data_IF_887746952567
#
_entry.id   IF_887746952567
#
_cell.length_a   1.000
_cell.length_b   1.000
_cell.length_c   1.000
_cell.angle_alpha   90.00
_cell.angle_beta   90.00
_cell.angle_gamma   90.00
#
_symmetry.space_group_name_H-M   'P 1'
#
loop_
_entity.id
_entity.type
_entity.pdbx_description
1 polymer ?
#
# COMPACT_ATOMS: atom_id res chain seq x y z
N UNK A 1 -7.67 6.50 3.22
CA UNK A 1 -7.76 5.97 2.72
C UNK A 1 -7.63 3.76 2.75
N UNK A 2 -6.25 3.50 3.45
CA UNK A 2 -6.03 2.07 3.49
C UNK A 2 -7.02 1.25 4.54
N UNK A 3 -7.14 2.30 6.12
CA UNK A 3 -7.70 1.25 6.87
C UNK A 3 -9.18 1.78 6.73
N UNK A 4 -10.35 2.42 5.58
CA UNK A 4 -11.62 1.84 5.07
C UNK A 4 -11.38 0.88 4.08
N UNK A 5 -10.51 0.46 3.19
CA UNK A 5 -10.17 -0.27 2.00
C UNK A 5 -9.82 -2.03 2.72
N UNK A 6 -9.07 -1.82 3.52
CA UNK A 6 -8.58 -2.99 4.11
C UNK A 6 -9.44 -3.59 5.44
N UNK A 7 -10.25 -2.86 5.69
CA UNK A 7 -11.23 -2.68 7.37
C UNK A 7 -12.35 -4.40 7.47
N UNK A 8 -12.39 -5.08 6.39
CA UNK A 8 -12.71 -6.20 6.27
C UNK A 8 -12.04 -7.02 5.96
N UNK A 9 -11.00 -7.21 5.73
CA UNK A 9 -10.26 -8.10 5.32
C UNK A 9 -9.57 -8.51 6.71
N UNK A 10 -8.77 -7.35 7.23
CA UNK A 10 -7.83 -7.39 7.93
C UNK A 10 -8.74 -7.16 9.27
N UNK A 11 -10.17 -6.92 9.84
CA UNK A 11 -10.91 -6.90 10.77
C UNK A 11 -10.46 -6.15 11.50
N UNK A 12 -9.76 -4.64 10.98
CA UNK A 12 -9.55 -3.66 11.48
C UNK A 12 -10.57 -3.02 12.51
N UNK A 13 -9.85 -2.34 13.39
CA UNK A 13 -10.59 -1.82 14.30
C UNK A 13 -10.06 -0.77 15.24
N UNK A 14 -11.25 0.22 15.50
CA UNK A 14 -10.12 0.97 16.17
C UNK A 14 -10.77 1.76 17.16
N UNK A 15 -10.64 2.75 18.61
CA UNK A 15 -11.25 3.50 19.23
C UNK A 15 -10.07 4.85 19.56
N UNK A 16 -10.38 6.17 19.91
CA UNK A 16 -10.16 6.88 20.97
C UNK A 16 -10.71 7.47 22.40
N UNK A 17 -9.49 7.04 22.77
CA UNK A 17 -9.24 7.43 24.76
C UNK A 17 -8.17 8.37 24.72
N UNK A 18 -8.12 9.36 25.73
CA UNK A 18 -7.43 9.87 26.41
C UNK A 18 -6.57 10.69 25.17
N UNK A 19 -7.10 11.18 24.42
CA UNK A 19 -6.32 11.56 23.13
C UNK A 19 -5.52 10.56 22.43
N UNK A 20 -5.59 9.60 22.38
CA UNK A 20 -5.01 8.52 21.67
C UNK A 20 -6.02 7.60 20.69
N UNK A 21 -5.53 7.89 19.40
CA UNK A 21 -5.98 6.55 18.79
C UNK A 21 -5.13 5.49 18.16
N UNK A 22 -5.93 4.51 18.89
CA UNK A 22 -5.46 3.05 18.64
C UNK A 22 -6.14 2.18 17.50
N UNK A 23 -5.46 1.49 17.24
CA UNK A 23 -5.78 0.64 16.03
C UNK A 23 -5.63 -0.85 16.12
N UNK A 24 -6.26 -1.24 15.95
CA UNK A 24 -6.02 -3.17 15.88
C UNK A 24 -6.61 -4.22 14.74
N UNK A 25 -6.00 -4.94 14.46
CA UNK A 25 -6.09 -6.01 13.51
C UNK A 25 -5.88 -7.32 13.86
N UNK A 26 -6.14 -8.13 13.12
CA UNK A 26 -6.14 -9.63 13.07
C UNK A 26 -7.49 -10.70 13.57
N UNK A 27 -7.39 -11.61 12.94
CA UNK A 27 -7.92 -12.77 13.07
C UNK A 27 -7.51 -13.97 13.91
N UNK A 28 -8.75 -13.91 14.66
CA UNK A 28 -8.89 -15.24 15.71
C UNK A 28 -7.48 -15.06 17.10
N UNK A 29 -6.85 -15.53 16.88
CA UNK A 29 -5.64 -15.98 18.45
C UNK A 29 -4.29 -14.77 17.55
N UNK A 30 -4.06 -14.20 16.36
CA UNK A 30 -3.48 -13.45 16.00
C UNK A 30 -3.61 -12.05 15.72
N UNK A 31 -3.81 -11.68 16.92
CA UNK A 31 -4.02 -9.72 17.22
C UNK A 31 -2.51 -9.20 17.09
N UNK A 32 -2.93 -8.47 16.07
CA UNK A 32 -1.95 -7.23 17.13
C UNK A 32 -2.44 -5.75 16.60
N UNK A 33 -1.31 -4.74 17.29
CA UNK A 33 -2.04 -3.65 17.18
C UNK A 33 -0.83 -2.62 16.42
N UNK A 34 -0.91 -1.29 16.03
CA UNK A 34 -0.36 -0.53 15.27
C UNK A 34 0.48 0.29 16.67
N UNK A 35 0.94 1.02 16.42
CA UNK A 35 1.67 1.65 17.38
C UNK A 35 0.61 3.11 17.92
N UNK A 36 0.52 3.06 19.26
CA UNK A 36 -0.46 4.44 19.38
C UNK A 36 -0.65 5.95 18.77
N UNK A 37 -1.42 6.57 18.10
CA UNK A 37 -1.50 7.90 17.59
C UNK A 37 -1.89 8.80 18.83
N UNK A 38 -1.15 9.63 19.52
CA UNK A 38 -1.50 10.86 20.19
C UNK A 38 -1.39 11.91 19.49
N UNK A 39 -1.99 12.88 19.94
CA UNK A 39 -2.15 14.20 19.69
C UNK A 39 -1.90 14.84 21.06
N UNK A 40 -1.40 14.55 22.17
CA UNK A 40 -0.43 15.28 22.90
C UNK A 40 0.94 14.76 23.96
N UNK A 41 1.56 15.29 24.26
CA UNK A 41 3.04 15.04 24.81
C UNK A 41 2.42 14.34 25.74
N UNK A 42 3.05 13.02 25.62
CA UNK A 42 3.04 12.27 27.15
C UNK A 42 1.81 11.09 27.18
N UNK A 43 0.95 11.53 25.74
CA UNK A 43 -0.43 10.35 26.01
C UNK A 43 0.46 9.46 25.47
N UNK A 44 1.30 9.13 24.56
CA UNK A 44 1.99 7.92 23.70
C UNK A 44 2.44 6.57 25.08
N UNK A 45 2.74 6.96 25.97
CA UNK A 45 3.14 6.32 27.44
C UNK A 45 2.23 5.24 27.61
N UNK A 46 1.28 6.41 28.15
CA UNK A 46 -0.43 5.87 28.17
C UNK A 46 -1.31 4.84 27.42
N UNK A 47 -1.14 5.24 25.98
CA UNK A 47 -1.77 4.70 25.35
C UNK A 47 -0.56 3.12 24.62
N UNK A 48 0.32 3.51 25.14
CA UNK A 48 1.48 1.77 25.27
C UNK A 48 0.69 0.65 26.27
N UNK A 49 0.87 1.36 27.40
CA UNK A 49 0.25 0.67 28.84
C UNK A 49 -1.12 0.28 28.63
N UNK A 50 -2.17 1.11 27.74
CA UNK A 50 -3.65 0.87 27.56
C UNK A 50 -3.57 -0.54 26.48
N UNK A 51 -2.88 -0.64 25.65
CA UNK A 51 -2.26 -1.72 24.41
C UNK A 51 -1.77 -3.31 25.31
N UNK A 52 -1.04 -2.99 26.08
CA UNK A 52 -0.28 -3.68 27.50
C UNK A 52 -1.92 -4.51 28.24
N UNK A 53 -2.85 -3.78 28.94
CA UNK A 53 -3.15 -4.29 29.79
C UNK A 53 -4.52 -5.44 28.36
N UNK A 54 -4.67 -4.23 27.30
CA UNK A 54 -6.14 -4.96 26.62
C UNK A 54 -5.56 -6.59 26.41
N UNK A 55 -4.01 -6.36 25.85
CA UNK A 55 -3.67 -7.72 25.64
C UNK A 55 -3.73 -8.77 27.12
N UNK A 56 -3.41 -8.82 28.34
CA UNK A 56 -3.72 -9.39 29.09
C UNK A 56 -4.99 -9.97 29.23
N UNK A 57 -5.82 -8.74 29.85
CA UNK A 57 -7.43 -9.14 29.48
C UNK A 57 -7.98 -9.91 28.73
N UNK A 58 -7.07 -10.22 27.45
CA UNK A 58 -8.02 -11.16 26.40
C UNK A 58 -7.21 -12.65 25.95
N UNK A 59 -6.10 -12.68 27.00
CA UNK A 59 -5.17 -13.60 26.88
C UNK A 59 -3.96 -13.58 25.55
N UNK A 60 -3.96 -12.78 25.19
CA UNK A 60 -3.49 -12.81 23.85
C UNK A 60 -1.53 -12.96 24.19
N UNK A 61 -0.92 -12.82 23.12
CA UNK A 61 0.70 -12.30 23.19
C UNK A 61 0.63 -10.80 22.84
N UNK A 62 1.70 -9.85 23.66
CA UNK A 62 1.66 -8.76 22.85
C UNK A 62 1.97 -8.90 21.55
N UNK A 63 1.65 -7.90 20.93
CA UNK A 63 2.44 -7.57 19.17
C UNK A 63 1.97 -6.55 18.88
N UNK A 64 3.28 -5.41 18.60
CA UNK A 64 2.82 -4.56 17.82
C UNK A 64 3.42 -4.64 16.39
N UNK A 65 2.70 -3.89 15.44
CA UNK A 65 2.86 -4.06 13.88
C UNK A 65 3.38 -2.80 13.18
N UNK A 66 3.66 -3.01 11.81
CA UNK A 66 4.38 -1.64 11.44
C UNK A 66 4.96 -0.64 11.86
N UNK A 67 5.49 -1.18 13.21
CA UNK A 67 6.05 -0.21 13.94
C UNK A 67 7.62 0.60 13.01
N UNK A 68 7.52 2.23 12.97
CA UNK A 68 8.47 2.47 12.32
C UNK A 68 9.82 3.12 13.07
N UNK A 69 11.25 3.46 12.36
CA UNK A 69 12.24 3.66 13.67
C UNK A 69 12.01 4.87 14.35
N UNK A 70 10.87 6.11 14.16
CA UNK A 70 10.63 7.06 15.01
C UNK A 70 9.93 6.03 16.19
N UNK A 71 8.57 5.55 16.11
CA UNK A 71 7.83 4.68 16.86
C UNK A 71 9.38 4.04 17.99
N UNK A 72 9.85 3.14 17.10
CA UNK A 72 10.60 2.57 17.73
C UNK A 72 11.62 3.13 19.06
N UNK A 73 11.82 4.17 18.05
CA UNK A 73 13.01 4.79 19.74
C UNK A 73 12.10 5.66 20.38
N UNK A 74 10.63 5.66 20.14
CA UNK A 74 9.96 6.24 21.60
C UNK A 74 8.86 5.24 22.40
N UNK A 75 9.19 3.77 21.73
CA UNK A 75 9.01 3.11 22.75
C UNK A 75 10.06 2.45 23.65
N UNK A 76 11.52 2.68 23.08
CA UNK A 76 12.25 2.29 24.07
C UNK A 76 12.81 3.26 24.97
N UNK A 77 12.45 4.56 24.71
CA UNK A 77 12.26 5.83 26.13
C UNK A 77 11.61 5.33 26.83
N UNK A 78 10.54 4.23 26.76
CA UNK A 78 9.45 3.83 27.75
C UNK A 78 10.38 2.82 28.67
N UNK A 79 10.95 2.25 28.35
CA UNK A 79 11.43 0.92 28.48
C UNK A 79 12.29 0.22 27.66
N UNK A 80 13.75 0.58 27.26
CA UNK A 80 14.96 0.01 26.49
C UNK A 80 14.83 -1.29 26.76
N UNK A 81 14.57 -2.26 27.81
CA UNK A 81 14.84 -3.85 27.78
C UNK A 81 13.96 -4.50 27.96
N UNK A 82 12.72 -4.07 27.67
CA UNK A 82 11.01 -4.07 28.07
C UNK A 82 10.78 -5.24 26.84
N UNK A 83 11.19 -4.62 25.66
CA UNK A 83 11.05 -5.20 24.02
C UNK A 83 11.94 -5.97 23.37
N UNK A 84 11.75 -6.81 22.50
CA UNK A 84 12.36 -7.05 21.40
C UNK A 84 11.76 -6.43 20.29
N UNK A 85 12.46 -5.68 19.15
CA UNK A 85 12.60 -5.29 18.10
C UNK A 85 13.18 -5.87 16.73
N UNK A 86 12.09 -6.66 15.98
CA UNK A 86 12.48 -7.49 15.18
C UNK A 86 12.07 -6.71 13.62
N UNK A 87 12.96 -6.73 12.59
CA UNK A 87 12.95 -5.87 11.17
C UNK A 87 11.26 -6.88 10.68
N UNK A 88 10.94 -6.09 9.96
CA UNK A 88 10.04 -6.79 8.99
C UNK A 88 10.04 -6.45 7.67
N UNK A 89 10.89 -7.03 7.08
CA UNK A 89 11.30 -6.32 5.91
C UNK A 89 10.13 -6.90 4.90
N UNK A 90 9.36 -7.74 5.25
CA UNK A 90 8.32 -8.23 4.20
C UNK A 90 7.39 -6.75 4.31
N UNK A 91 6.95 -6.15 5.02
CA UNK A 91 6.34 -4.99 5.16
C UNK A 91 6.83 -3.75 4.95
N UNK A 92 8.38 -3.24 4.64
CA UNK A 92 8.89 -1.94 4.17
C UNK A 92 8.47 -1.72 3.01
N UNK A 93 8.14 -0.77 3.09
CA UNK A 93 7.51 0.47 1.62
C UNK A 93 8.45 0.98 1.36
N UNK A 94 8.17 0.88 -0.37
CA UNK A 94 9.28 1.42 -1.42
C UNK A 94 8.66 2.81 -1.99
N UNK A 95 10.12 3.59 -1.75
CA UNK A 95 9.93 4.78 -1.63
C UNK A 95 10.81 5.39 -2.85
N UNK A 96 10.06 6.05 -4.02
CA UNK A 96 11.00 6.47 -5.19
C UNK A 96 10.71 7.82 -5.18
N UNK A 97 12.12 8.10 -5.83
CA UNK A 97 11.79 9.94 -6.43
C UNK A 97 10.88 10.29 -7.83
N UNK A 98 10.16 10.80 -7.56
CA UNK A 98 9.01 10.96 -8.27
C UNK A 98 9.77 10.95 -10.15
N UNK A 99 10.38 11.91 -9.74
CA UNK A 99 11.30 12.16 -11.09
C UNK A 99 11.71 11.32 -12.08
N UNK A 100 12.84 10.74 -11.20
CA UNK A 100 12.84 8.88 -11.79
C UNK A 100 11.87 8.21 -12.27
N UNK A 101 10.91 8.27 -11.70
CA UNK A 101 9.64 7.34 -12.07
C UNK A 101 9.33 8.34 -13.86
N UNK A 102 9.46 9.01 -13.87
CA UNK A 102 8.65 10.03 -14.84
C UNK A 102 9.71 9.97 -15.91
N UNK A 103 10.66 10.29 -15.52
CA UNK A 103 11.92 10.34 -16.85
C UNK A 103 12.16 8.84 -17.32
N UNK A 104 13.04 7.81 -16.51
CA UNK A 104 12.98 6.64 -16.49
C UNK A 104 14.79 6.85 -17.48
N UNK A 105 15.12 7.76 -16.74
CA UNK A 105 16.75 7.67 -17.45
C UNK A 105 18.31 7.16 -16.66
N UNK A 106 18.82 6.94 -18.04
CA UNK A 106 20.03 6.18 -17.33
C UNK A 106 19.82 4.41 -17.69
N UNK A 107 21.15 3.98 -17.35
CA UNK A 107 21.32 2.75 -17.77
C UNK A 107 20.13 1.76 -16.34
N UNK A 108 19.99 2.10 -15.55
CA UNK A 108 19.29 1.31 -14.72
C UNK A 108 17.99 0.97 -14.50
N UNK A 109 17.44 2.26 -15.68
CA UNK A 109 15.86 2.11 -16.22
C UNK A 109 15.90 1.73 -17.55
N UNK A 110 16.65 1.08 -18.10
CA UNK A 110 17.08 1.12 -19.78
C UNK A 110 15.77 0.23 -19.79
N UNK A 111 15.49 -1.28 -19.51
CA UNK A 111 14.47 -1.71 -19.40
C UNK A 111 12.71 -1.63 -19.37
N UNK A 112 12.95 -0.86 -18.52
CA UNK A 112 11.53 -0.18 -17.97
C UNK A 112 11.29 0.97 -19.25
N UNK A 113 12.24 1.51 -19.13
CA UNK A 113 11.93 2.41 -20.73
C UNK A 113 11.54 1.95 -22.22
N UNK A 114 12.53 0.23 -22.51
CA UNK A 114 12.07 -0.36 -23.35
C UNK A 114 10.76 -0.83 -23.30
N UNK A 115 10.27 -1.64 -22.06
CA UNK A 115 9.11 -1.83 -22.48
C UNK A 115 7.56 -0.90 -22.54
N UNK A 116 7.70 0.46 -21.94
CA UNK A 116 7.40 1.45 -22.17
C UNK A 116 7.14 1.75 -23.64
N UNK A 117 8.28 2.17 -24.09
CA UNK A 117 8.41 1.97 -25.81
C UNK A 117 7.77 1.42 -26.45
N UNK A 118 8.33 -0.04 -25.91
CA UNK A 118 7.26 -0.77 -26.98
C UNK A 118 6.23 -1.14 -27.18
N UNK A 119 5.17 -0.82 -25.44
CA UNK A 119 3.84 -0.85 -25.44
C UNK A 119 3.14 0.86 -26.88
N UNK A 120 4.05 1.85 -26.93
CA UNK A 120 3.41 2.81 -27.18
C UNK A 120 3.80 3.08 -28.76
N UNK A 121 4.84 2.13 -29.44
CA UNK A 121 5.07 2.02 -30.35
C UNK A 121 4.16 0.74 -30.66
N UNK A 122 3.94 -0.13 -30.11
CA UNK A 122 3.00 -1.19 -30.89
C UNK A 122 1.39 -0.93 -31.25
N UNK A 123 0.81 0.24 -29.53
CA UNK A 123 -0.61 0.22 -29.69
C UNK A 123 -0.30 1.68 -30.39
N UNK A 124 0.48 2.40 -30.84
CA UNK A 124 -0.02 4.04 -31.34
C UNK A 124 -1.17 4.05 -31.64
N UNK A 125 -1.57 5.13 -31.19
CA UNK A 125 -3.08 5.46 -31.52
C UNK A 125 -4.13 4.56 -31.06
N UNK A 126 -4.19 3.86 -30.52
CA UNK A 126 -5.18 2.85 -29.92
C UNK A 126 -5.25 2.52 -28.39
N UNK A 127 -4.41 3.66 -27.76
CA UNK A 127 -4.65 3.21 -26.20
C UNK A 127 -4.93 4.81 -25.93
N UNK A 128 -5.27 5.27 -24.56
CA UNK A 128 -5.08 6.72 -23.75
C UNK A 128 -5.37 6.81 -22.42
N UNK A 129 -4.64 7.63 -21.85
CA UNK A 129 -4.49 7.36 -20.33
C UNK A 129 -6.26 8.07 -19.94
N UNK A 130 -6.91 8.17 -18.97
CA UNK A 130 -8.09 8.81 -18.28
C UNK A 130 -7.77 8.65 -17.01
N UNK A 131 -7.99 9.73 -16.10
CA UNK A 131 -8.77 10.06 -15.03
C UNK A 131 -9.66 8.92 -15.02
N UNK A 132 -9.90 8.01 -13.89
CA UNK A 132 -11.26 7.74 -13.13
C UNK A 132 -11.78 8.80 -12.50
N UNK A 133 -13.12 8.72 -13.18
CA UNK A 133 -14.54 9.33 -12.89
C UNK A 133 -15.64 8.27 -12.48
N UNK A 134 -16.81 8.49 -12.10
CA UNK A 134 -17.58 7.68 -11.53
C UNK A 134 -18.09 7.53 -12.96
N UNK A 135 -18.42 7.92 -14.04
CA UNK A 135 -18.81 7.13 -15.70
C UNK A 135 -17.90 6.19 -15.43
N UNK A 136 -16.44 5.61 -15.17
CA UNK A 136 -16.00 4.30 -15.27
C UNK A 136 -15.45 3.21 -14.46
N UNK A 137 -16.32 3.25 -13.60
CA UNK A 137 -16.20 2.80 -12.32
C UNK A 137 -16.49 1.10 -12.91
N UNK A 138 -17.78 0.75 -13.04
CA UNK A 138 -17.72 -0.14 -13.82
C UNK A 138 -17.11 -1.25 -14.50
N UNK A 139 -16.25 -0.55 -15.67
CA UNK A 139 -15.09 -0.37 -16.15
C UNK A 139 -14.04 -0.92 -15.80
N UNK A 140 -13.51 -0.08 -14.41
CA UNK A 140 -12.20 -0.36 -14.15
C UNK A 140 -12.62 -2.06 -12.84
N UNK A 141 -13.87 -1.95 -12.59
CA UNK A 141 -14.05 -3.18 -11.43
C UNK A 141 -14.44 -4.68 -12.43
N UNK A 142 -14.92 -3.87 -13.68
CA UNK A 142 -14.65 -5.40 -14.75
C UNK A 142 -13.28 -5.60 -15.38
N UNK A 143 -12.61 -4.82 -15.57
CA UNK A 143 -10.87 -5.11 -16.01
C UNK A 143 -10.19 -5.84 -14.80
N UNK A 144 -10.83 -5.46 -13.44
CA UNK A 144 -10.27 -6.41 -11.81
C UNK A 144 -10.79 -7.35 -11.69
N UNK A 145 -11.79 -7.83 -12.04
CA UNK A 145 -12.35 -9.26 -12.41
C UNK A 145 -12.18 -9.86 -13.27
N UNK A 146 -12.10 -9.32 -14.37
CA UNK A 146 -11.08 -10.00 -15.16
C UNK A 146 -9.46 -10.61 -15.05
N UNK A 147 -8.80 -9.62 -13.93
CA UNK A 147 -7.46 -9.83 -13.55
C UNK A 147 -7.58 -10.72 -12.57
N UNK A 148 -8.49 -11.15 -11.50
CA UNK A 148 -8.52 -11.94 -10.71
C UNK A 148 -9.25 -13.59 -11.66
N UNK A 149 -10.00 -13.35 -12.29
CA UNK A 149 -9.89 -14.61 -12.82
C UNK A 149 -8.76 -15.13 -13.92
N UNK A 150 -8.33 -14.71 -14.29
CA UNK A 150 -6.46 -15.20 -14.69
C UNK A 150 -5.60 -15.44 -13.81
N UNK A 151 -5.88 -15.24 -12.32
CA UNK A 151 -4.93 -15.55 -11.24
C UNK A 151 -5.50 -16.30 -10.25
N UNK A 152 -6.81 -17.09 -10.53
CA UNK A 152 -7.67 -17.78 -9.73
C UNK A 152 -7.44 -19.19 -9.96
N UNK A 153 -6.50 -19.32 -10.65
CA UNK A 153 -6.05 -20.99 -11.18
C UNK A 153 -5.73 -22.10 -10.08
N UNK A 154 -5.15 -21.92 -8.62
CA UNK A 154 -4.99 -22.56 -7.42
C UNK A 154 -5.62 -22.27 -6.40
N UNK A 155 -6.32 -22.57 -5.39
CA UNK A 155 -6.87 -22.53 -4.07
C UNK A 155 -7.23 -20.96 -3.96
N UNK A 156 -8.11 -21.00 -3.34
CA UNK A 156 -9.09 -19.58 -2.51
C UNK A 156 -7.87 -18.63 -1.62
N UNK A 157 -7.25 -17.57 -2.61
CA UNK A 157 -6.39 -16.97 -1.94
C UNK A 157 -6.68 -15.62 -1.31
N UNK A 158 -6.78 -16.14 -0.12
CA UNK A 158 -7.80 -14.81 1.01
C UNK A 158 -7.21 -13.56 0.76
N UNK A 159 -5.78 -13.50 0.03
CA UNK A 159 -5.08 -12.11 0.04
C UNK A 159 -5.92 -11.71 -1.39
N UNK A 160 -6.03 -12.35 -1.76
CA UNK A 160 -6.77 -11.85 -3.82
C UNK A 160 -7.65 -11.45 -3.19
N UNK A 161 -8.97 -12.37 -2.65
CA UNK A 161 -10.08 -11.81 -1.96
C UNK A 161 -10.15 -10.85 -1.76
N UNK A 162 -9.15 -10.45 -0.62
CA UNK A 162 -9.04 -9.34 0.54
C UNK A 162 -8.83 -7.88 -0.36
N UNK A 163 -7.70 -8.01 -1.45
CA UNK A 163 -7.45 -7.48 -2.24
C UNK A 163 -8.84 -6.51 -3.42
N UNK A 164 -9.61 -7.40 -3.79
CA UNK A 164 -10.57 -7.12 -4.50
C UNK A 164 -11.84 -6.73 -3.28
N UNK A 165 -12.07 -7.12 -2.55
CA UNK A 165 -12.98 -6.36 -1.69
C UNK A 165 -12.45 -5.10 -1.11
N UNK A 166 -11.20 -5.12 -1.24
CA UNK A 166 -10.33 -3.39 -1.16
C UNK A 166 -10.54 -2.49 -1.91
N UNK A 167 -10.43 -2.97 -3.03
CA UNK A 167 -10.73 -2.08 -4.50
C UNK A 167 -12.20 -1.93 -4.30
N UNK A 168 -13.36 -2.53 -4.31
CA UNK A 168 -15.19 -2.59 -4.87
C UNK A 168 -15.06 -1.57 -3.03
N UNK A 169 -14.72 -1.45 -2.72
CA UNK A 169 -14.75 -0.82 -1.19
C UNK A 169 -14.21 0.48 -1.56
N UNK A 170 -13.12 1.09 -2.30
CA UNK A 170 -13.12 2.29 -2.49
C UNK A 170 -13.34 2.84 -3.81
N UNK A 171 -14.38 2.13 -4.30
CA UNK A 171 -14.90 2.66 -5.61
C UNK A 171 -16.09 3.14 -4.56
N UNK A 172 -16.91 2.30 -4.08
CA UNK A 172 -18.18 2.13 -3.69
C UNK A 172 -18.09 3.29 -2.70
N UNK A 173 -17.27 3.89 -2.06
CA UNK A 173 -16.72 5.14 -1.47
C UNK A 173 -15.72 6.51 -1.97
N UNK A 174 -15.67 6.05 -3.09
CA UNK A 174 -15.10 7.54 -4.08
C UNK A 174 -15.07 8.84 -3.59
N UNK A 175 -16.39 9.49 -3.02
CA UNK A 175 -16.67 10.83 -2.63
C UNK A 175 -16.36 10.79 -1.84
N UNK A 176 -16.57 10.26 -1.02
CA UNK A 176 -16.00 10.27 0.67
C UNK A 176 -14.19 9.85 0.98
N UNK A 177 -13.56 8.87 0.03
CA UNK A 177 -12.37 8.56 0.30
C UNK A 177 -11.39 9.71 -0.78
N UNK A 178 -12.28 10.66 -0.83
CA UNK A 178 -11.20 11.45 -2.40
C UNK A 178 -10.38 10.97 -3.07
N UNK A 179 -9.78 9.63 -3.33
CA UNK A 179 -8.62 8.94 -4.17
C UNK A 179 -8.42 10.04 -4.94
N UNK A 180 -7.14 9.72 -5.90
CA UNK A 180 -6.95 9.65 -7.38
C UNK A 180 -7.02 8.70 -7.90
N UNK A 181 -7.48 8.63 -9.19
CA UNK A 181 -7.51 7.46 -10.32
C UNK A 181 -7.07 7.74 -11.53
N UNK A 182 -6.27 6.52 -11.74
CA UNK A 182 -5.53 6.76 -13.37
C UNK A 182 -6.24 5.28 -13.79
N UNK A 183 -6.48 5.20 -15.41
CA UNK A 183 -7.05 4.04 -15.88
C UNK A 183 -6.11 4.09 -17.21
N UNK A 184 -5.78 3.09 -18.18
CA UNK A 184 -5.60 3.12 -19.25
C UNK A 184 -6.33 2.02 -20.13
N UNK A 185 -7.29 3.32 -21.18
CA UNK A 185 -8.05 2.83 -22.04
C UNK A 185 -7.61 2.57 -23.15
N UNK A 186 -8.03 0.81 -23.80
CA UNK A 186 -7.54 0.07 -25.20
C UNK A 186 -8.95 -0.63 -25.77
N UNK A 187 -8.64 -0.17 -27.38
CA UNK A 187 -10.07 0.19 -28.08
C UNK A 187 -11.18 -0.23 -27.22
N UNK A 188 -11.44 0.66 -26.77
CA UNK A 188 -12.82 1.36 -25.85
C UNK A 188 -12.79 0.14 -24.32
N UNK A 189 -11.87 -0.29 -23.69
CA UNK A 189 -11.72 -0.71 -22.58
C UNK A 189 -11.02 -0.45 -21.50
N UNK A 190 -11.12 -0.23 -20.22
CA UNK A 190 -10.21 -0.55 -19.21
C UNK A 190 -9.47 -1.48 -19.50
N UNK A 191 -8.07 -1.83 -19.55
CA UNK A 191 -6.81 -2.53 -19.13
C UNK A 191 -6.23 -2.48 -18.13
N UNK A 192 -5.80 -1.73 -17.65
CA UNK A 192 -4.84 -1.63 -16.39
C UNK A 192 -5.54 0.02 -15.80
N UNK A 193 -5.74 0.27 -14.24
CA UNK A 193 -5.97 0.83 -13.77
C UNK A 193 -4.54 1.39 -12.18
N UNK A 194 -5.17 2.31 -11.89
CA UNK A 194 -4.14 2.80 -10.96
C UNK A 194 -4.60 3.88 -9.77
N UNK A 195 -4.71 4.12 -8.51
CA UNK A 195 -5.62 4.35 -7.59
C UNK A 195 -4.89 4.77 -6.42
N UNK A 196 -4.40 6.41 -5.99
CA UNK A 196 -3.91 6.69 -4.93
C UNK A 196 -4.09 8.01 -3.54
N UNK A 197 -3.52 8.17 -3.11
CA UNK A 197 -3.39 9.74 -2.80
C UNK A 197 -2.64 10.34 -2.30
N UNK A 198 -2.44 11.40 -1.42
CA UNK A 198 -1.58 12.23 -1.19
C UNK A 198 -1.42 11.89 0.16
N UNK A 199 -0.02 11.33 0.99
CA UNK A 199 -0.02 10.59 1.75
C UNK A 199 0.51 11.98 2.90
N UNK A 200 0.94 12.95 1.99
CA UNK A 200 1.38 14.02 2.96
C UNK A 200 2.05 15.53 2.29
N UNK A 201 2.28 16.17 2.50
CA UNK A 201 2.62 18.09 1.05
C UNK A 201 3.65 17.40 0.40
N UNK A 202 4.58 16.15 0.22
CA UNK A 202 5.65 15.87 -0.73
C UNK A 202 5.83 14.31 -1.10
N UNK A 203 4.75 13.85 -0.75
CA UNK A 203 4.94 12.08 -1.25
C UNK A 203 3.41 11.72 -1.61
N UNK A 204 3.22 11.16 -2.41
CA UNK A 204 1.92 10.38 -3.12
C UNK A 204 2.14 8.58 -2.78
N UNK A 205 0.89 8.39 -2.43
CA UNK A 205 0.88 6.70 -2.06
C UNK A 205 -0.02 5.83 -2.82
N UNK A 206 0.88 5.23 -3.44
CA UNK A 206 -0.15 3.92 -4.70
C UNK A 206 -0.40 3.22 -4.02
N UNK A 207 -2.01 2.66 -3.71
CA UNK A 207 -2.35 1.64 -3.13
C UNK A 207 -2.97 0.13 -3.92
N UNK A 208 -3.34 1.00 -5.20
CA UNK A 208 -4.14 -0.55 -6.24
C UNK A 208 -2.74 -0.10 -7.68
N UNK A 209 -2.85 -1.23 -8.27
CA UNK A 209 -1.84 -1.10 -9.45
C UNK A 209 -2.48 -2.37 -10.10
N UNK A 210 -3.44 -2.15 -11.07
CA UNK A 210 -3.98 -3.71 -11.51
C UNK A 210 -3.76 -3.51 -13.87
N UNK A 211 -3.20 -4.10 -13.63
CA UNK A 211 -2.73 -4.43 -15.61
C UNK A 211 -3.32 -5.62 -16.20
N UNK A 212 -3.71 -5.70 -16.85
CA UNK A 212 -3.66 -6.82 -17.82
C UNK A 212 -2.21 -7.56 -17.81
N UNK A 213 -2.02 -8.73 -17.70
CA UNK A 213 -0.75 -9.37 -17.39
C UNK A 213 -0.02 -9.85 -18.48
N UNK A 214 -1.41 -10.16 -19.77
CA UNK A 214 -0.99 -10.40 -21.17
C UNK A 214 -0.42 -9.46 -22.35
N UNK A 215 -0.71 -7.95 -21.85
CA UNK A 215 -0.24 -6.90 -22.60
C UNK A 215 1.13 -6.64 -22.58
N UNK A 216 2.26 -7.03 -23.09
CA UNK A 216 3.86 -6.39 -22.40
C UNK A 216 3.81 -5.27 -22.53
N UNK A 217 4.23 -4.92 -21.37
CA UNK A 217 5.13 -3.62 -20.90
C UNK A 217 3.43 -2.42 -20.26
N UNK A 218 2.59 -2.86 -20.35
CA UNK A 218 1.21 -2.20 -19.98
C UNK A 218 1.43 -1.71 -18.04
N UNK A 219 1.66 -2.99 -17.11
CA UNK A 219 2.27 -2.17 -15.92
C UNK A 219 3.26 -1.16 -16.28
N UNK A 220 4.08 -0.74 -16.91
CA UNK A 220 5.15 0.18 -16.99
C UNK A 220 4.04 1.34 -17.38
N UNK A 221 3.55 1.43 -18.33
CA UNK A 221 2.86 2.55 -18.62
C UNK A 221 1.35 3.35 -17.80
N UNK A 222 0.80 2.19 -16.74
CA UNK A 222 0.21 2.32 -16.01
C UNK A 222 0.43 3.38 -14.68
N UNK A 223 1.84 2.48 -14.48
CA UNK A 223 3.28 3.18 -13.33
C UNK A 223 3.24 4.61 -13.93
N UNK A 224 3.72 4.45 -15.30
CA UNK A 224 4.55 5.88 -15.75
C UNK A 224 3.39 6.93 -15.87
N UNK A 225 2.28 6.64 -17.04
CA UNK A 225 1.27 7.81 -16.68
C UNK A 225 0.81 8.16 -15.88
N UNK A 226 0.13 7.39 -14.36
CA UNK A 226 -0.18 7.61 -13.53
C UNK A 226 0.87 8.46 -12.71
N UNK A 227 2.03 8.90 -12.58
CA UNK A 227 2.71 9.68 -11.72
C UNK A 227 2.94 10.82 -13.09
N UNK A 228 2.90 10.58 -14.24
CA UNK A 228 2.97 11.77 -14.95
C UNK A 228 1.84 12.57 -14.80
N UNK A 229 0.61 11.84 -14.54
CA UNK A 229 -0.82 12.95 -14.66
C UNK A 229 -1.20 12.86 -13.41
N UNK A 230 -1.21 12.86 -12.35
CA UNK A 230 -1.48 13.06 -11.09
C UNK A 230 -0.65 13.51 -10.34
N UNK A 231 1.16 12.93 -10.38
CA UNK A 231 1.67 13.07 -9.56
C UNK A 231 2.53 14.53 -9.46
N UNK A 232 3.03 14.75 -10.47
CA UNK A 232 4.24 15.64 -11.01
C UNK A 232 5.02 16.17 -10.02
N UNK A 233 4.57 17.07 -9.68
CA UNK A 233 5.06 17.78 -8.32
C UNK A 233 5.28 17.37 -7.24
N UNK A 234 4.87 16.05 -7.04
CA UNK A 234 5.08 15.60 -5.54
C UNK A 234 7.11 14.95 -5.53
N UNK A 235 7.36 15.65 -4.61
CA UNK A 235 8.81 14.36 -4.67
C UNK A 235 8.97 13.21 -4.31
N UNK A 236 8.42 12.00 -3.94
CA UNK A 236 8.15 10.76 -3.42
C UNK A 236 7.05 10.35 -4.23
N UNK A 237 7.51 9.01 -4.70
CA UNK A 237 6.31 8.27 -4.86
C UNK A 237 6.22 7.11 -3.69
N UNK A 238 5.36 6.68 -2.83
CA UNK A 238 4.91 5.79 -2.34
C UNK A 238 4.86 4.28 -2.67
N UNK A 239 4.75 3.35 -3.20
CA UNK A 239 4.22 2.07 -3.64
C UNK A 239 3.89 0.71 -2.61
N UNK A 240 4.02 1.37 -1.22
CA UNK A 240 3.82 0.13 -0.66
C UNK A 240 4.97 -0.73 -0.60
N UNK A 241 4.27 -2.03 0.10
CA UNK A 241 5.19 -3.17 0.59
C UNK A 241 5.06 -4.43 -0.96
N UNK A 242 5.96 -5.32 -0.09
CA UNK A 242 6.00 -6.27 -1.40
C UNK A 242 5.49 -7.36 -0.58
N UNK A 243 4.81 -7.52 0.73
CA UNK A 243 4.58 -8.12 1.20
C UNK A 243 5.24 -10.04 0.94
N UNK A 244 6.64 -10.12 0.96
CA UNK A 244 7.59 -11.14 0.99
C UNK A 244 7.22 -11.97 -0.21
N UNK A 245 6.23 -11.65 -1.36
CA UNK A 245 6.11 -11.99 -2.35
C UNK A 245 7.14 -11.85 -3.30
N UNK A 246 8.22 -13.03 -3.72
CA UNK A 246 9.36 -12.69 -4.62
C UNK A 246 9.34 -12.34 -6.25
N UNK A 247 8.49 -12.13 -6.97
CA UNK A 247 8.03 -11.93 -7.83
C UNK A 247 7.49 -10.09 -7.70
N UNK A 248 6.68 -9.95 -6.84
CA UNK A 248 6.90 -8.16 -6.51
C UNK A 248 7.44 -7.21 -5.85
N UNK A 249 8.71 -8.25 -5.23
CA UNK A 249 9.66 -7.79 -4.68
C UNK A 249 10.79 -7.68 -5.72
N UNK A 250 11.20 -8.42 -6.93
CA UNK A 250 12.00 -8.10 -7.77
C UNK A 250 11.23 -6.94 -8.70
N UNK A 251 9.66 -6.61 -8.97
CA UNK A 251 9.54 -5.86 -9.89
C UNK A 251 9.58 -4.58 -8.94
N UNK A 252 9.49 -4.12 -7.85
CA UNK A 252 9.61 -2.91 -6.99
C UNK A 252 10.92 -2.59 -6.90
N UNK A 253 12.04 -3.62 -6.56
CA UNK A 253 13.25 -3.40 -6.65
C UNK A 253 13.97 -2.82 -7.61
N UNK A 254 13.45 -3.48 -8.66
CA UNK A 254 13.68 -3.15 -10.26
C UNK A 254 13.56 -1.72 -10.86
N UNK A 255 12.59 -1.01 -10.00
CA UNK A 255 12.20 0.12 -10.19
C UNK A 255 13.81 1.08 -9.88
N UNK A 256 14.38 1.13 -8.98
CA UNK A 256 15.28 1.20 -7.96
C UNK A 256 14.69 2.38 -6.81
N UNK A 257 14.86 1.70 -6.06
CA UNK A 257 13.68 2.88 -4.91
C UNK A 257 14.89 4.03 -4.29
N UNK A 258 14.92 5.03 -3.68
CA UNK A 258 15.47 5.78 -2.98
C UNK A 258 15.19 5.00 -1.79
N UNK A 259 14.30 5.09 -1.18
CA UNK A 259 14.55 4.78 0.24
C UNK A 259 13.43 3.66 0.70
N UNK A 260 13.83 3.42 1.72
CA UNK A 260 12.24 2.30 2.47
C UNK A 260 11.94 3.48 3.67
N UNK A 261 10.64 2.80 3.58
CA UNK A 261 9.67 3.06 4.97
C UNK A 261 10.04 1.92 5.87
N UNK A 262 10.94 1.81 6.71
CA UNK A 262 11.19 0.44 7.51
C UNK A 262 10.14 0.36 8.40
N UNK A 263 10.36 -0.81 8.67
CA UNK A 263 8.80 -1.40 9.42
C UNK A 263 9.53 -2.60 10.65
N UNK A 264 8.79 -2.56 11.79
CA UNK A 264 9.18 -3.40 12.89
C UNK A 264 8.17 -4.19 13.36
N UNK A 265 8.25 -5.43 13.92
CA UNK A 265 7.48 -6.32 15.04
C UNK A 265 8.07 -5.96 16.28
N UNK A 266 7.19 -5.74 17.54
CA UNK A 266 7.50 -5.02 18.62
C UNK A 266 6.87 -6.22 19.59
N UNK A 267 7.53 -7.51 20.42
CA UNK A 267 7.07 -7.96 21.19
C UNK A 267 7.67 -7.80 22.65
N UNK A 268 7.14 -8.25 23.56
CA UNK A 268 7.90 -8.65 24.90
C UNK A 268 8.71 -8.90 25.44
N UNK A 269 10.19 -8.79 25.59
CA UNK A 269 11.24 -9.47 25.87
C UNK A 269 10.42 -10.61 26.90
N UNK A 270 10.70 -12.10 26.54
CA UNK A 270 11.00 -13.11 27.67
C UNK A 270 12.08 -13.08 28.78
N UNK A 271 11.82 -13.39 29.78
CA UNK A 271 12.70 -12.74 30.65
C UNK A 271 13.43 -14.71 31.20
#
# INVERSE_FOLDING_TARGET
MTLCAWQKPYEIQWAEEDNVLYIRSGRGKKQFWIPPFDRKDGSFAKGVLRMHEWFEEHGYPFLMKGVTPAAVERIKALCEDCYDFTPDRDNYEYVYLTQNLINLSGKKYRQKKNNLNHFRNQYFGNWEYVPITEDIFDECLAAEQSWYDQHEAGDEDDELLGERHAIETVFNNWEVLQPTGGAIRMYNKIVAFSIGEMLNDDTAIIHFEKSDPTIRGLYQVINHEFVVHAWPHTTYINREEDMGIPGLRHSKESYNPDHFVEKYDVTLRQK
#
